data_IF_468252312403
#
_entry.id   IF_468252312403
#
_cell.length_a   1.000
_cell.length_b   1.000
_cell.length_c   1.000
_cell.angle_alpha   90.00
_cell.angle_beta   90.00
_cell.angle_gamma   90.00
#
_symmetry.space_group_name_H-M   'P 1'
#
loop_
_entity.id
_entity.type
_entity.pdbx_description
1 polymer ?
#
# COMPACT_ATOMS: atom_id res chain seq x y z
N UNK A 1 -0.95 16.76 9.11
CA UNK A 1 -1.64 15.57 8.76
C UNK A 1 -3.04 16.17 8.16
N UNK A 2 -3.82 16.19 7.25
CA UNK A 2 -4.88 16.42 6.39
C UNK A 2 -5.69 15.14 7.17
N UNK A 3 -6.81 16.13 7.73
CA UNK A 3 -7.79 15.49 8.58
C UNK A 3 -8.86 14.79 7.56
N UNK A 4 -8.62 14.44 6.05
CA UNK A 4 -9.37 13.47 5.03
C UNK A 4 -8.26 12.22 4.65
N UNK A 5 -6.86 12.33 5.89
CA UNK A 5 -5.84 11.67 5.80
C UNK A 5 -5.96 10.92 6.88
N UNK A 6 -6.66 9.88 7.17
CA UNK A 6 -7.26 9.09 8.78
C UNK A 6 -6.43 7.99 8.70
N UNK A 7 -5.71 7.58 7.99
CA UNK A 7 -4.97 5.93 7.78
C UNK A 7 -3.96 6.36 9.02
N UNK A 8 -3.29 4.73 9.15
CA UNK A 8 -2.29 4.47 9.55
C UNK A 8 -0.84 4.87 8.48
N UNK A 9 -0.51 5.93 8.12
CA UNK A 9 0.76 5.95 7.47
C UNK A 9 2.14 5.43 7.34
N UNK A 10 2.11 4.65 9.11
CA UNK A 10 3.81 4.56 9.70
C UNK A 10 4.59 5.71 9.02
N UNK A 11 4.52 7.17 9.84
CA UNK A 11 5.20 8.31 9.85
C UNK A 11 6.41 7.83 10.39
N UNK A 12 7.82 8.71 9.43
CA UNK A 12 8.84 8.39 10.23
C UNK A 12 9.78 7.01 10.81
N UNK A 13 9.06 6.45 11.76
CA UNK A 13 9.59 5.05 12.04
C UNK A 13 8.74 3.96 11.45
N UNK A 14 9.71 3.01 11.11
CA UNK A 14 8.95 1.32 10.54
C UNK A 14 8.41 1.00 11.85
N UNK A 15 7.11 0.34 11.82
CA UNK A 15 6.82 -0.77 12.72
C UNK A 15 6.51 -2.39 12.26
N UNK A 16 7.16 -3.14 12.61
CA UNK A 16 7.25 -4.48 12.51
C UNK A 16 5.51 -4.92 13.00
N UNK A 17 5.29 -5.71 11.25
CA UNK A 17 3.99 -6.31 11.25
C UNK A 17 4.48 -7.85 10.17
N UNK A 18 3.29 -8.72 10.98
CA UNK A 18 3.16 -9.73 10.01
C UNK A 18 2.14 -9.59 8.45
N UNK A 19 3.02 -9.69 7.88
CA UNK A 19 2.22 -8.95 6.46
C UNK A 19 2.51 -10.34 5.14
N UNK A 20 0.93 -10.96 5.34
CA UNK A 20 1.18 -12.13 4.39
C UNK A 20 0.71 -11.72 2.87
N UNK A 21 0.47 -10.42 2.73
CA UNK A 21 0.14 -10.05 1.53
C UNK A 21 0.28 -8.49 1.86
N UNK A 22 0.65 -7.77 0.12
CA UNK A 22 0.97 -6.77 0.20
C UNK A 22 0.50 -6.23 -1.19
N UNK A 23 0.10 -4.70 -0.91
CA UNK A 23 -0.34 -4.42 -2.63
C UNK A 23 0.47 -2.59 -2.88
N UNK A 24 0.32 -2.74 -4.02
CA UNK A 24 1.04 -1.29 -4.76
C UNK A 24 0.39 -1.12 -5.98
N UNK A 25 -0.19 0.32 -5.18
CA UNK A 25 -0.67 1.38 -6.29
C UNK A 25 0.37 2.04 -6.87
N UNK A 26 -0.33 2.19 -8.41
CA UNK A 26 0.45 3.40 -9.03
C UNK A 26 -0.73 3.88 -9.80
N UNK A 27 -1.23 5.51 -9.52
CA UNK A 27 -1.93 6.27 -10.50
C UNK A 27 -0.92 7.64 -10.74
N UNK A 28 -1.13 7.23 -12.21
CA UNK A 28 0.09 7.88 -12.99
C UNK A 28 -0.96 9.28 -13.59
N UNK A 29 0.13 10.52 -14.18
CA UNK A 29 -0.74 11.24 -14.99
C UNK A 29 -1.64 10.68 -16.41
N UNK A 30 -2.62 11.35 -16.96
CA UNK A 30 -3.17 10.52 -18.07
C UNK A 30 -4.44 9.78 -17.44
N UNK A 31 -4.49 9.51 -16.28
CA UNK A 31 -5.56 8.55 -16.10
C UNK A 31 -5.43 7.25 -16.11
N UNK A 32 -4.08 6.77 -16.04
CA UNK A 32 -3.14 5.17 -16.06
C UNK A 32 -3.36 4.64 -14.53
N UNK A 33 -4.32 4.05 -14.20
CA UNK A 33 -4.12 3.06 -13.13
C UNK A 33 -3.35 1.83 -13.13
N UNK A 34 -2.73 1.53 -12.57
CA UNK A 34 -1.90 0.38 -12.26
C UNK A 34 -2.35 -0.36 -10.46
N UNK A 35 -2.17 -1.62 -10.48
CA UNK A 35 -2.60 -2.20 -8.77
C UNK A 35 -1.99 -3.67 -8.86
N UNK A 36 -0.45 -4.21 -7.96
CA UNK A 36 0.10 -5.41 -8.05
C UNK A 36 -0.26 -6.04 -7.05
N UNK A 37 -0.96 -7.14 -6.29
CA UNK A 37 -0.77 -7.69 -5.52
C UNK A 37 0.23 -8.60 -5.43
N UNK A 38 0.70 -9.12 -4.36
CA UNK A 38 1.89 -9.72 -3.72
C UNK A 38 1.48 -10.88 -2.87
N UNK A 39 1.67 -11.87 -2.90
CA UNK A 39 1.25 -13.12 -1.73
C UNK A 39 2.07 -14.52 -1.78
N UNK A 40 1.64 -15.25 -0.87
CA UNK A 40 2.37 -16.54 -1.10
C UNK A 40 1.74 -16.81 -2.65
N UNK A 41 2.80 -17.87 -2.86
CA UNK A 41 2.66 -19.12 -3.99
C UNK A 41 1.25 -19.37 -4.03
N UNK A 42 0.63 -19.72 -5.42
CA UNK A 42 -0.84 -20.52 -5.34
C UNK A 42 -0.84 -21.85 -4.65
N UNK A 43 -1.63 -22.63 -4.20
CA UNK A 43 -1.69 -23.80 -3.44
C UNK A 43 -2.12 -25.00 -4.86
#
# INVERSE_FOLDING_TARGET
PDPECDLDYTPNVGKTREVNYAMSNSFAFGGLNAVLVFGPPPA
#
